data_IF_654561372796
#
_entry.id   IF_654561372796
#
_cell.length_a   1.000
_cell.length_b   1.000
_cell.length_c   1.000
_cell.angle_alpha   90.00
_cell.angle_beta   90.00
_cell.angle_gamma   90.00
#
_symmetry.space_group_name_H-M   'P 1'
#
loop_
_entity.id
_entity.type
_entity.pdbx_description
1 polymer ?
#
# COMPACT_ATOMS: atom_id res chain seq x y z
N UNK A 1 -35.51 9.10 1.61
CA UNK A 1 -34.71 8.54 0.28
C UNK A 1 -33.22 8.49 0.61
N UNK A 2 -32.46 7.55 0.46
CA UNK A 2 -30.70 8.11 0.91
C UNK A 2 -30.47 8.20 -0.69
N UNK A 3 -29.88 8.84 -1.60
CA UNK A 3 -28.95 8.86 -2.37
C UNK A 3 -28.26 7.83 -2.33
N UNK A 4 -28.71 6.58 -2.90
CA UNK A 4 -27.08 5.58 -3.08
C UNK A 4 -26.19 6.06 -4.32
N UNK A 5 -25.31 6.93 -3.42
CA UNK A 5 -24.04 7.38 -4.56
C UNK A 5 -22.96 5.86 -4.99
N UNK A 6 -23.20 5.48 -6.11
CA UNK A 6 -22.76 5.20 -6.62
C UNK A 6 -21.09 5.05 -6.72
N UNK A 7 -19.99 4.36 -6.47
CA UNK A 7 -18.71 4.85 -6.45
C UNK A 7 -18.47 5.06 -7.85
N UNK A 8 -17.83 6.02 -7.58
CA UNK A 8 -16.76 6.67 -9.13
C UNK A 8 -15.38 6.02 -9.07
N UNK A 9 -14.89 6.11 -10.28
CA UNK A 9 -13.54 6.01 -10.20
C UNK A 9 -12.70 6.97 -9.89
N UNK A 10 -13.53 8.25 -9.87
CA UNK A 10 -12.33 9.69 -9.64
C UNK A 10 -12.52 9.07 -7.99
N UNK A 11 -14.12 9.60 -7.21
CA UNK A 11 -14.04 9.48 -5.97
C UNK A 11 -13.25 8.56 -4.91
N UNK A 12 -12.78 7.41 -5.34
CA UNK A 12 -11.80 6.57 -5.06
C UNK A 12 -10.34 6.85 -5.20
N UNK A 13 -10.44 7.54 -6.32
CA UNK A 13 -9.15 8.02 -6.15
C UNK A 13 -8.76 8.77 -5.44
N UNK A 14 -9.47 10.08 -5.60
CA UNK A 14 -9.65 11.56 -4.29
C UNK A 14 -9.80 10.48 -3.05
N UNK A 15 -9.91 9.51 -2.91
CA UNK A 15 -10.40 8.93 -1.57
C UNK A 15 -8.78 8.32 -1.09
N UNK A 16 -8.07 7.47 -2.30
CA UNK A 16 -6.85 7.21 -2.34
C UNK A 16 -5.55 8.47 -1.89
N UNK A 17 -5.88 9.67 -2.19
CA UNK A 17 -5.07 10.68 -2.21
C UNK A 17 -5.17 11.25 -0.93
N UNK A 18 -6.13 11.55 -0.33
CA UNK A 18 -6.39 12.16 0.32
C UNK A 18 -5.92 10.87 2.02
N UNK A 19 -6.44 9.75 1.79
CA UNK A 19 -5.07 8.58 2.92
C UNK A 19 -3.71 8.60 3.16
N UNK A 20 -3.25 9.20 1.61
CA UNK A 20 -1.62 9.55 2.23
C UNK A 20 -1.10 10.26 3.18
N UNK A 21 -1.97 11.68 3.46
CA UNK A 21 -1.39 12.29 4.77
C UNK A 21 -1.96 11.49 6.13
N UNK A 22 -2.80 10.72 6.09
CA UNK A 22 -3.31 9.46 6.88
C UNK A 22 -2.23 8.56 7.04
N UNK A 23 -1.82 8.03 6.06
CA UNK A 23 -0.96 6.56 6.46
C UNK A 23 0.76 7.13 6.66
N UNK A 24 0.87 8.46 6.07
CA UNK A 24 2.09 9.17 6.65
C UNK A 24 1.94 9.23 8.24
N UNK A 25 0.80 9.96 9.07
CA UNK A 25 0.60 10.55 9.88
C UNK A 25 0.57 8.61 10.96
N UNK A 26 0.34 7.81 10.63
CA UNK A 26 0.07 6.77 10.95
C UNK A 26 1.21 5.87 11.29
N UNK A 27 2.38 5.92 9.67
CA UNK A 27 3.41 5.29 10.09
C UNK A 27 4.31 6.57 11.14
N UNK A 28 4.47 7.85 11.42
CA UNK A 28 4.81 8.54 12.49
C UNK A 28 4.27 8.01 13.68
N UNK A 29 3.52 7.67 13.87
CA UNK A 29 2.75 7.06 15.24
C UNK A 29 3.27 5.65 15.55
N UNK A 30 3.49 4.90 14.90
CA UNK A 30 3.87 3.54 14.58
C UNK A 30 5.97 3.56 14.90
N UNK A 31 6.29 4.39 14.69
CA UNK A 31 7.81 4.84 14.52
C UNK A 31 7.88 5.35 15.98
N UNK A 32 6.90 6.23 16.55
CA UNK A 32 7.34 6.97 17.47
C UNK A 32 6.81 6.07 18.99
N UNK A 33 5.88 5.46 18.92
CA UNK A 33 5.64 4.14 19.59
C UNK A 33 6.77 3.06 19.69
N UNK A 34 7.21 2.84 18.50
CA UNK A 34 8.57 2.04 18.53
C UNK A 34 9.85 2.78 19.62
N UNK A 35 10.32 4.05 19.19
CA UNK A 35 10.99 4.38 19.99
C UNK A 35 10.22 5.04 21.34
N UNK A 36 9.47 4.87 21.27
CA UNK A 36 9.12 5.49 23.15
C UNK A 36 9.30 3.77 24.25
N UNK A 37 8.92 2.58 22.97
CA UNK A 37 8.85 1.46 23.79
C UNK A 37 10.61 1.07 24.14
N UNK A 38 11.45 1.65 22.67
CA UNK A 38 12.99 1.42 22.92
C UNK A 38 13.45 2.62 24.40
N UNK A 39 13.31 3.46 24.17
CA UNK A 39 13.19 4.30 25.49
C UNK A 39 12.96 3.87 26.94
N UNK A 40 11.59 3.54 26.98
CA UNK A 40 11.42 2.71 28.21
C UNK A 40 12.13 1.70 28.66
N UNK A 41 12.42 0.63 27.71
CA UNK A 41 13.45 -0.37 27.31
C UNK A 41 14.62 -0.20 28.58
N UNK A 42 15.28 0.50 27.80
CA UNK A 42 16.87 1.43 28.01
C UNK A 42 16.58 2.40 29.42
N UNK A 43 15.18 2.69 30.04
CA UNK A 43 15.54 3.10 31.01
C UNK A 43 15.63 2.37 32.01
N UNK A 44 14.49 0.89 32.11
CA UNK A 44 14.46 -0.22 32.43
C UNK A 44 15.73 -1.07 32.90
N UNK A 45 16.66 -1.25 31.95
CA UNK A 45 18.22 -1.87 32.01
C UNK A 45 19.13 -0.65 32.67
N UNK A 46 18.86 0.76 33.43
CA UNK A 46 19.26 1.19 34.31
C UNK A 46 19.23 0.53 35.93
N UNK A 47 17.25 0.29 35.36
CA UNK A 47 16.37 0.11 37.69
C UNK A 47 16.93 -1.25 38.26
N UNK A 48 16.97 -2.31 37.10
CA UNK A 48 16.58 -3.66 37.16
C UNK A 48 17.40 -4.87 36.76
N UNK A 49 18.00 -5.74 37.26
CA UNK A 49 19.32 -6.81 37.32
C UNK A 49 19.13 -7.42 36.09
N UNK A 50 20.02 -7.55 35.91
CA UNK A 50 20.84 -8.03 34.52
C UNK A 50 20.08 -9.01 33.72
N UNK A 51 18.80 -9.28 34.11
CA UNK A 51 17.83 -10.39 32.98
C UNK A 51 16.90 -9.60 31.96
N UNK A 52 17.74 -8.35 31.50
CA UNK A 52 16.74 -7.76 30.74
C UNK A 52 17.21 -7.69 29.15
N UNK A 53 15.94 -7.89 28.84
CA UNK A 53 15.49 -8.24 27.48
C UNK A 53 16.40 -7.54 26.08
N UNK A 54 18.06 -7.70 26.35
CA UNK A 54 18.61 -6.79 24.85
C UNK A 54 18.36 -7.74 23.18
N UNK A 55 17.86 -8.61 23.04
CA UNK A 55 17.10 -9.35 22.13
C UNK A 55 15.75 -8.84 21.96
N UNK A 56 15.00 -8.28 22.66
CA UNK A 56 13.59 -7.26 22.79
C UNK A 56 14.10 -6.09 22.05
N UNK A 57 14.73 -5.09 22.57
CA UNK A 57 15.41 -3.81 22.17
C UNK A 57 15.99 -3.53 20.86
N UNK A 58 16.83 -4.79 20.34
CA UNK A 58 17.10 -5.01 19.22
C UNK A 58 16.58 -5.15 17.89
N UNK A 59 15.23 -6.33 18.51
CA UNK A 59 14.11 -6.40 17.62
C UNK A 59 13.30 -5.46 17.25
N UNK A 60 13.24 -4.18 18.49
CA UNK A 60 12.15 -3.56 18.08
C UNK A 60 13.32 -2.45 17.36
N UNK A 61 14.18 -2.33 17.57
CA UNK A 61 15.61 -1.08 16.62
C UNK A 61 15.13 -1.83 15.52
N UNK A 62 15.37 -2.82 14.93
CA UNK A 62 15.61 -3.79 13.54
C UNK A 62 13.83 -3.29 12.99
N UNK A 63 12.18 -3.76 13.73
CA UNK A 63 11.11 -3.01 13.57
C UNK A 63 11.37 -1.78 13.27
N UNK A 64 12.02 -1.00 13.89
CA UNK A 64 11.89 0.65 13.97
C UNK A 64 13.05 0.90 12.42
N UNK A 65 13.90 0.74 12.15
CA UNK A 65 14.70 0.98 11.19
C UNK A 65 13.83 0.45 9.97
N UNK A 66 13.54 -0.43 9.58
CA UNK A 66 12.45 -1.69 8.63
C UNK A 66 11.14 -0.43 8.27
N UNK A 67 10.52 0.03 9.17
CA UNK A 67 9.82 1.14 9.06
C UNK A 67 9.86 2.39 8.70
N UNK A 68 11.02 2.61 8.85
CA UNK A 68 11.79 3.79 8.37
C UNK A 68 12.31 3.81 6.80
N UNK A 69 13.38 2.28 6.22
CA UNK A 69 13.73 2.48 5.35
C UNK A 69 12.99 2.02 4.23
N UNK A 70 11.61 1.15 4.78
CA UNK A 70 10.97 0.39 3.70
C UNK A 70 9.88 1.28 2.87
N UNK A 71 10.43 2.19 1.46
CA UNK A 71 9.36 2.23 0.89
C UNK A 71 7.89 2.29 0.86
N UNK A 72 7.19 2.07 1.31
CA UNK A 72 5.99 1.82 1.38
C UNK A 72 5.30 2.76 0.45
N UNK A 73 4.99 2.54 -0.80
CA UNK A 73 4.04 3.58 -1.46
C UNK A 73 2.78 3.76 -0.55
N UNK A 74 2.70 5.16 -0.22
CA UNK A 74 1.30 5.61 0.56
C UNK A 74 0.11 5.29 -0.28
N UNK A 75 -0.16 5.08 -1.96
CA UNK A 75 -0.90 4.58 -2.61
C UNK A 75 -1.61 2.85 -2.45
N UNK A 76 -0.21 2.55 -2.51
CA UNK A 76 -0.53 0.79 -2.40
C UNK A 76 -0.78 0.66 -1.11
N UNK A 77 -0.50 0.82 -0.14
CA UNK A 77 -1.19 0.99 1.50
C UNK A 77 -2.63 1.67 1.87
N UNK A 78 -3.44 2.34 0.60
CA UNK A 78 -4.68 2.73 0.73
C UNK A 78 -5.24 1.85 -0.04
N UNK A 79 -4.76 1.30 -1.39
CA UNK A 79 -5.77 0.12 -1.96
C UNK A 79 -6.02 -0.61 -0.93
N UNK A 80 -4.64 -1.29 -0.35
CA UNK A 80 -4.89 -3.09 0.64
C UNK A 80 -5.47 -2.20 1.50
N UNK A 81 -5.85 -1.06 1.88
CA UNK A 81 -6.61 -0.69 3.54
C UNK A 81 -8.34 -0.38 2.71
N UNK A 82 -8.43 -0.01 1.81
CA UNK A 82 -10.00 0.20 1.22
C UNK A 82 -10.49 -1.81 0.41
N UNK A 83 -9.56 -2.45 0.30
CA UNK A 83 -9.95 -3.95 -0.21
C UNK A 83 -9.89 -4.78 0.99
N UNK A 84 -9.12 -4.58 2.06
CA UNK A 84 -9.03 -5.35 3.07
C UNK A 84 -10.09 -5.52 3.98
N UNK A 85 -10.90 -6.78 4.74
CA UNK A 85 -11.19 -6.64 5.53
C UNK A 85 -10.59 -7.14 7.21
N UNK A 86 -9.81 -7.82 6.87
CA UNK A 86 -9.06 -8.41 7.70
C UNK A 86 -8.33 -8.18 8.95
N UNK A 87 -8.75 -8.31 10.26
CA UNK A 87 -7.83 -7.59 11.49
C UNK A 87 -6.37 -8.32 11.58
N UNK A 88 -6.00 -7.56 12.27
CA UNK A 88 -4.04 -8.03 12.35
C UNK A 88 -4.27 -9.47 12.75
N UNK A 89 -4.40 -10.09 13.49
CA UNK A 89 -4.88 -11.62 14.39
C UNK A 89 -5.17 -12.62 12.84
N UNK A 90 -6.21 -12.05 12.07
CA UNK A 90 -6.04 -12.84 10.67
C UNK A 90 -5.01 -13.04 10.14
N UNK A 91 -3.61 -12.27 9.53
CA UNK A 91 -2.88 -11.77 8.87
C UNK A 91 -1.98 -13.39 9.64
N UNK A 92 -2.17 -14.00 8.58
CA UNK A 92 -1.10 -15.16 9.67
C UNK A 92 -0.15 -15.26 8.59
N UNK A 93 0.81 -13.88 9.47
CA UNK A 93 1.73 -13.41 9.27
C UNK A 93 3.16 -14.79 9.71
N UNK A 94 3.42 -15.32 8.83
CA UNK A 94 4.87 -16.36 9.50
C UNK A 94 6.28 -16.00 9.41
N UNK A 95 7.23 -16.52 9.45
CA UNK A 95 8.83 -15.67 9.45
C UNK A 95 9.05 -15.45 7.86
N UNK A 96 8.47 -16.03 7.18
CA UNK A 96 9.27 -16.00 5.78
C UNK A 96 8.16 -14.82 5.29
N UNK A 97 7.27 -14.50 5.59
CA UNK A 97 6.49 -13.34 4.77
C UNK A 97 7.60 -11.69 4.92
N UNK A 98 7.34 -11.26 3.64
CA UNK A 98 8.63 -10.18 3.45
C UNK A 98 8.67 -9.26 4.57
N UNK A 99 9.43 -8.75 5.30
CA UNK A 99 9.56 -7.42 5.97
C UNK A 99 8.34 -6.29 5.82
N UNK A 100 8.45 -6.08 4.12
CA UNK A 100 7.66 -4.69 3.65
C UNK A 100 6.18 -5.29 4.01
N UNK A 101 5.50 -6.49 3.81
CA UNK A 101 4.58 -6.95 3.82
C UNK A 101 3.89 -6.58 5.03
N UNK A 102 4.87 -7.34 6.09
CA UNK A 102 4.41 -7.38 7.88
C UNK A 102 3.97 -5.68 8.17
N UNK A 103 4.90 -4.35 7.64
CA UNK A 103 4.82 -3.12 7.77
C UNK A 103 3.96 -2.44 7.47
N UNK A 104 3.00 -3.35 5.99
CA UNK A 104 1.91 -2.97 5.43
C UNK A 104 1.02 -3.32 6.25
N UNK A 105 0.69 -4.74 7.09
CA UNK A 105 -0.36 -4.84 7.21
C UNK A 105 -0.55 -4.14 8.46
N UNK A 106 0.42 -4.21 9.62
CA UNK A 106 0.54 -3.44 10.96
C UNK A 106 0.28 -2.03 10.70
N UNK A 107 0.41 -1.13 9.46
CA UNK A 107 0.07 0.18 9.47
C UNK A 107 -1.10 0.14 8.37
N UNK A 108 -2.13 -0.53 8.15
CA UNK A 108 -3.03 -0.42 7.80
C UNK A 108 -4.28 -1.30 8.71
N UNK A 109 -3.40 -1.67 10.05
CA UNK A 109 -4.53 -2.11 10.76
C UNK A 109 -4.81 -1.20 11.95
N UNK A 110 -4.04 -0.02 11.44
CA UNK A 110 -4.13 1.15 12.45
C UNK A 110 -5.27 1.60 12.80
N UNK A 111 -5.79 2.33 13.84
CA UNK A 111 -7.68 2.59 14.06
C UNK A 111 -7.82 4.17 13.33
N UNK A 112 -6.90 4.90 12.81
CA UNK A 112 -6.74 6.03 12.35
C UNK A 112 -6.84 5.74 10.83
N UNK A 113 -6.10 4.57 10.30
CA UNK A 113 -6.50 3.93 8.54
C UNK A 113 -8.03 3.47 8.84
N UNK A 114 -8.17 2.51 9.98
CA UNK A 114 -9.39 1.75 10.01
C UNK A 114 -10.68 2.23 9.76
N UNK A 115 -10.53 4.13 10.78
CA UNK A 115 -11.60 4.59 11.20
C UNK A 115 -11.98 5.29 9.74
N UNK A 116 -11.30 5.96 8.84
CA UNK A 116 -10.87 6.34 7.89
C UNK A 116 -11.94 5.14 6.40
N UNK A 117 -11.22 4.07 6.54
CA UNK A 117 -11.92 3.14 5.50
C UNK A 117 -13.48 3.07 5.99
N UNK A 118 -14.02 2.71 7.35
CA UNK A 118 -14.83 2.51 7.87
C UNK A 118 -16.07 3.58 7.15
N UNK A 119 -15.51 5.10 7.47
CA UNK A 119 -16.36 6.36 7.13
C UNK A 119 -16.58 6.28 5.89
N UNK A 120 -15.14 5.97 4.81
CA UNK A 120 -15.96 5.52 3.27
C UNK A 120 -16.94 4.43 2.65
N UNK A 121 -16.69 3.38 3.49
CA UNK A 121 -17.39 1.75 3.53
C UNK A 121 -18.83 2.60 3.61
N UNK A 122 -19.26 3.38 4.89
CA UNK A 122 -20.51 3.59 5.03
C UNK A 122 -21.43 4.44 4.13
N UNK A 123 -20.71 5.41 3.20
CA UNK A 123 -21.17 5.77 2.23
C UNK A 123 -21.04 5.05 1.16
N UNK A 124 -20.39 4.09 0.84
CA UNK A 124 -20.70 3.10 -0.59
C UNK A 124 -21.23 1.58 -0.05
N UNK A 125 -22.25 1.56 -0.08
CA UNK A 125 -22.52 -0.04 0.97
C UNK A 125 -22.11 -1.19 -0.06
N UNK A 126 -21.72 -0.63 -1.48
CA UNK A 126 -21.43 -1.77 -2.39
C UNK A 126 -20.02 -2.14 -2.76
N UNK A 127 -18.99 -1.58 -1.86
CA UNK A 127 -17.76 -1.10 -1.72
C UNK A 127 -17.04 -2.20 -2.06
N UNK A 128 -17.56 -3.35 -1.76
CA UNK A 128 -16.67 -4.86 -2.08
C UNK A 128 -16.83 -5.27 -3.49
N UNK A 129 -17.62 -4.74 -4.55
CA UNK A 129 -17.89 -4.76 -5.71
C UNK A 129 -16.84 -3.74 -6.40
N UNK A 130 -17.40 -2.51 -6.26
CA UNK A 130 -17.16 -1.53 -6.54
C UNK A 130 -15.49 -1.00 -6.72
N UNK A 131 -15.34 -1.13 -5.36
CA UNK A 131 -13.82 -0.55 -5.01
C UNK A 131 -12.85 -1.75 -5.37
N UNK A 132 -12.88 -2.75 -5.98
CA UNK A 132 -11.98 -3.81 -6.88
C UNK A 132 -11.63 -3.54 -8.29
N UNK A 133 -13.28 -3.54 -8.96
CA UNK A 133 -14.10 -2.94 -10.01
C UNK A 133 -12.75 -1.66 -10.36
N UNK A 134 -13.01 -0.67 -9.30
CA UNK A 134 -12.22 0.37 -10.33
C UNK A 134 -11.29 0.57 -9.92
N UNK A 135 -10.53 -0.49 -8.65
CA UNK A 135 -9.16 -0.48 -8.89
C UNK A 135 -8.74 -1.30 -9.91
N UNK A 136 -8.74 -1.94 -10.24
CA UNK A 136 -8.76 -2.77 -11.91
C UNK A 136 -9.01 -1.73 -13.04
N UNK A 137 -9.92 -1.22 -13.12
CA UNK A 137 -9.95 -0.45 -13.94
C UNK A 137 -8.81 1.18 -14.16
N UNK A 138 -8.41 1.38 -12.87
CA UNK A 138 -7.71 2.54 -12.97
C UNK A 138 -5.81 1.89 -13.48
N UNK A 139 -6.09 0.48 -12.85
CA UNK A 139 -4.72 0.10 -12.90
C UNK A 139 -4.31 0.11 -14.40
N UNK A 140 -5.17 -0.40 -15.43
CA UNK A 140 -5.49 -0.37 -16.90
C UNK A 140 -4.73 1.39 -17.62
N UNK A 141 -5.91 1.97 -16.99
CA UNK A 141 -6.00 3.60 -17.35
C UNK A 141 -4.31 4.03 -17.07
N UNK A 142 -3.88 3.80 -15.96
CA UNK A 142 -2.42 3.96 -15.34
C UNK A 142 -1.47 3.25 -16.11
N UNK A 143 -1.66 2.34 -16.97
CA UNK A 143 -0.38 1.34 -17.34
C UNK A 143 -0.73 1.39 -18.86
N UNK A 144 -1.64 2.64 -19.69
CA UNK A 144 -1.89 2.62 -20.44
C UNK A 144 -1.00 4.19 -20.90
N UNK A 145 -1.61 5.00 -19.91
CA UNK A 145 -0.68 6.24 -19.76
C UNK A 145 0.80 6.13 -19.98
N UNK A 146 1.03 5.28 -18.53
CA UNK A 146 2.55 5.21 -18.88
C UNK A 146 3.55 4.94 -19.85
N UNK A 147 2.45 3.86 -20.78
CA UNK A 147 3.14 3.35 -21.85
C UNK A 147 3.20 4.59 -22.69
N UNK A 148 1.91 5.25 -23.62
CA UNK A 148 2.15 6.28 -23.77
C UNK A 148 3.05 7.12 -23.47
N UNK A 149 3.25 7.60 -22.59
CA UNK A 149 4.22 8.46 -21.94
C UNK A 149 6.04 8.21 -22.16
N UNK A 150 6.33 6.68 -21.75
CA UNK A 150 7.29 6.19 -22.43
C UNK A 150 7.97 6.23 -24.14
N UNK A 151 6.58 5.43 -24.38
CA UNK A 151 6.51 6.27 -26.40
C UNK A 151 6.83 7.62 -26.88
N UNK A 152 6.10 8.61 -26.15
CA UNK A 152 6.58 9.63 -26.50
C UNK A 152 7.75 10.61 -26.21
N UNK A 153 8.31 9.92 -24.80
CA UNK A 153 10.00 9.96 -24.60
C UNK A 153 10.88 9.25 -25.35
N UNK A 154 10.22 7.76 -26.21
CA UNK A 154 11.63 8.13 -27.26
C UNK A 154 11.85 8.40 -28.21
N UNK A 155 10.59 9.03 -28.54
CA UNK A 155 10.00 9.93 -30.56
C UNK A 155 10.52 11.00 -29.99
N UNK A 156 11.04 11.58 -28.49
CA UNK A 156 11.18 12.88 -28.23
C UNK A 156 13.00 12.99 -28.11
N UNK A 157 13.45 11.43 -27.74
CA UNK A 157 15.11 11.39 -27.62
C UNK A 157 15.56 10.76 -29.18
N UNK A 158 14.62 10.38 -30.43
CA UNK A 158 15.42 9.92 -31.52
C UNK A 158 15.46 11.35 -32.41
N UNK A 159 13.88 12.16 -32.02
CA UNK A 159 14.25 13.74 -32.77
C UNK A 159 15.28 14.62 -32.19
N UNK A 160 15.98 14.05 -31.04
CA UNK A 160 17.03 14.71 -30.65
C UNK A 160 18.08 14.16 -30.88
N UNK A 161 18.44 13.24 -30.93
CA UNK A 161 19.65 12.04 -31.78
C UNK A 161 19.85 12.67 -33.65
N UNK A 162 18.78 13.09 -34.27
CA UNK A 162 18.82 13.38 -35.42
C UNK A 162 19.51 15.33 -36.16
N UNK A 163 19.23 15.62 -34.38
CA UNK A 163 19.45 17.55 -34.66
C UNK A 163 21.46 17.63 -34.81
N UNK A 164 21.81 16.62 -34.32
CA UNK A 164 23.63 17.15 -34.15
C UNK A 164 24.68 16.00 -35.13
N UNK A 165 24.08 17.04 -36.41
CA UNK A 165 25.12 16.71 -37.71
C UNK A 165 24.73 18.28 -38.26
N UNK A 166 25.21 19.52 -37.71
CA UNK A 166 25.38 20.83 -38.03
C UNK A 166 26.77 20.93 -37.15
N UNK A 167 28.42 21.35 -37.42
CA UNK A 167 28.86 21.85 -36.78
C UNK A 167 29.17 23.34 -37.25
N UNK A 168 28.48 24.08 -36.19
CA UNK A 168 28.80 25.28 -36.18
C UNK A 168 29.44 25.75 -34.90
N UNK A 169 30.74 26.21 -35.42
CA UNK A 169 32.02 26.89 -34.80
C UNK A 169 31.48 27.94 -33.58
N UNK A 170 31.98 28.18 -32.77
CA UNK A 170 32.00 29.28 -31.66
C UNK A 170 30.51 30.02 -31.33
N UNK A 171 29.85 29.64 -30.22
CA UNK A 171 30.03 30.73 -29.13
C UNK A 171 30.47 30.11 -27.57
N UNK A 172 30.82 30.81 -26.57
CA UNK A 172 30.51 30.08 -24.77
C UNK A 172 30.21 31.16 -24.35
N UNK A 173 28.85 31.35 -23.85
CA UNK A 173 28.47 31.89 -22.38
C UNK A 173 27.39 30.67 -21.69
N UNK A 174 27.66 31.01 -20.35
CA UNK A 174 27.11 30.75 -19.02
C UNK A 174 25.71 30.88 -19.00
N UNK A 175 24.76 29.88 -18.68
CA UNK A 175 23.69 30.21 -18.46
C UNK A 175 23.40 29.60 -16.67
N UNK A 176 23.41 30.54 -15.70
CA UNK A 176 23.72 30.03 -14.48
C UNK A 176 22.01 29.30 -13.97
N UNK A 177 22.23 27.95 -13.37
CA UNK A 177 21.26 27.39 -12.76
C UNK A 177 20.64 28.32 -11.23
N UNK A 178 20.13 29.06 -11.44
CA UNK A 178 18.81 29.90 -10.43
C UNK A 178 17.85 30.28 -10.80
N UNK A 179 16.57 29.50 -10.55
CA UNK A 179 15.07 30.27 -10.59
C UNK A 179 14.37 29.75 -11.57
N UNK A 180 13.04 29.18 -11.23
CA UNK A 180 12.03 29.16 -11.41
C UNK A 180 11.47 28.30 -10.88
N UNK A 181 10.49 28.19 -9.63
CA UNK A 181 9.63 27.76 -8.85
C UNK A 181 8.31 28.43 -9.60
N UNK A 182 7.16 27.27 -10.26
CA UNK A 182 6.23 28.08 -10.59
C UNK A 182 5.27 27.79 -11.78
N UNK A 183 4.34 26.94 -11.56
CA UNK A 183 3.10 27.22 -12.42
C UNK A 183 3.01 27.17 -13.66
N UNK A 184 2.63 25.94 -14.48
CA UNK A 184 2.38 25.86 -15.73
C UNK A 184 2.00 24.28 -16.32
N UNK A 185 0.90 23.78 -15.52
CA UNK A 185 0.02 23.06 -16.66
C UNK A 185 -1.61 22.51 -15.80
N UNK A 186 -2.17 23.62 -15.97
CA UNK A 186 -3.93 22.93 -15.53
C UNK A 186 -4.07 22.95 -17.37
N UNK A 187 -4.83 21.83 -17.55
CA UNK A 187 -5.05 21.55 -18.75
C UNK A 187 -5.83 20.42 -18.28
N UNK A 188 -7.11 20.55 -18.24
CA UNK A 188 -8.14 20.46 -18.62
C UNK A 188 -8.33 18.93 -19.19
N UNK A 189 -8.77 17.85 -18.53
CA UNK A 189 -9.18 16.02 -19.12
C UNK A 189 -10.90 16.46 -18.32
N UNK A 190 -11.62 16.74 -19.58
CA UNK A 190 -12.80 16.03 -19.67
C UNK A 190 -12.91 14.60 -19.38
N UNK A 191 -13.39 14.01 -17.84
CA UNK A 191 -13.72 12.90 -18.28
C UNK A 191 -15.39 12.73 -18.32
N UNK A 192 -15.54 12.47 -19.90
CA UNK A 192 -16.72 12.23 -20.37
C UNK A 192 -16.57 10.50 -20.14
N UNK A 193 -18.00 10.17 -19.76
CA UNK A 193 -18.67 9.13 -19.19
C UNK A 193 -18.88 8.22 -20.25
N UNK A 194 -18.49 7.60 -20.21
CA UNK A 194 -18.42 6.41 -21.12
C UNK A 194 -19.41 4.95 -20.63
N UNK A 195 -21.07 5.09 -20.47
CA UNK A 195 -21.70 4.11 -20.35
C UNK A 195 -21.82 3.54 -22.03
N UNK A 196 -21.86 2.52 -21.77
CA UNK A 196 -22.51 1.31 -22.79
C UNK A 196 -21.38 0.49 -23.91
N UNK A 197 -20.37 -0.06 -23.92
CA UNK A 197 -19.87 -0.25 -24.57
C UNK A 197 -18.92 -1.69 -24.41
N UNK A 198 -19.43 -2.52 -24.79
CA UNK A 198 -19.04 -3.95 -25.38
C UNK A 198 -18.07 -3.91 -26.07
N UNK A 199 -16.67 -4.22 -25.61
CA UNK A 199 -15.43 -4.24 -26.40
C UNK A 199 -15.35 -5.92 -26.64
N UNK A 200 -15.59 -6.69 -27.14
CA UNK A 200 -15.15 -8.06 -27.93
C UNK A 200 -13.67 -8.23 -27.65
N UNK A 201 -13.12 -9.08 -26.86
CA UNK A 201 -11.91 -9.65 -26.45
C UNK A 201 -11.46 -10.29 -28.10
N UNK A 202 -10.81 -10.42 -28.80
CA UNK A 202 -10.35 -11.08 -29.90
C UNK A 202 -9.13 -11.99 -28.96
N UNK A 203 -9.74 -12.86 -28.94
CA UNK A 203 -8.71 -15.06 -28.35
C UNK A 203 -7.43 -14.32 -29.38
N UNK A 204 -6.42 -14.84 -28.78
CA UNK A 204 -5.17 -15.12 -28.63
C UNK A 204 -4.62 -16.34 -27.50
N UNK A 205 -4.90 -17.51 -28.38
CA UNK A 205 -4.90 -18.68 -27.64
C UNK A 205 -3.31 -18.74 -27.52
N UNK A 206 -2.61 -19.42 -26.02
CA UNK A 206 -1.24 -19.66 -25.18
C UNK A 206 -2.07 -21.46 -25.09
N UNK A 207 -1.83 -22.36 -25.43
CA UNK A 207 -1.74 -23.97 -25.41
C UNK A 207 -0.46 -23.96 -24.01
N UNK A 208 -0.79 -24.53 -22.79
CA UNK A 208 0.15 -24.90 -22.05
C UNK A 208 -0.57 -26.11 -20.94
N UNK A 209 -0.91 -27.23 -21.79
CA UNK A 209 -1.33 -28.52 -21.15
C UNK A 209 -0.29 -29.29 -20.31
N UNK A 210 -0.17 -29.49 -18.82
CA UNK A 210 0.34 -30.43 -18.03
C UNK A 210 -0.80 -30.58 -16.57
N UNK A 211 -0.97 -31.98 -16.95
CA UNK A 211 -1.75 -32.89 -16.03
C UNK A 211 -1.01 -32.84 -14.92
N UNK A 212 -1.18 -33.17 -13.73
CA UNK A 212 -2.16 -34.12 -12.91
C UNK A 212 -2.51 -34.46 -11.78
N UNK A 213 -3.89 -35.13 -11.23
CA UNK A 213 -4.46 -35.42 -10.32
C UNK A 213 -3.91 -35.27 -9.03
N UNK A 214 -4.55 -34.96 -7.34
CA UNK A 214 -5.50 -36.40 -6.81
C UNK A 214 -6.10 -35.61 -5.76
N UNK A 215 -7.14 -35.84 -5.52
CA UNK A 215 -8.17 -36.47 -4.58
C UNK A 215 -8.41 -36.01 -3.01
N UNK A 216 -9.59 -35.28 -2.64
CA UNK A 216 -9.96 -35.03 -1.85
C UNK A 216 -9.89 -36.33 -1.03
N UNK A 217 -10.09 -36.41 0.20
CA UNK A 217 -11.21 -36.97 1.66
C UNK A 217 -11.18 -35.96 2.89
N UNK A 218 -12.38 -36.12 3.66
CA UNK A 218 -12.36 -35.05 4.83
C UNK A 218 -12.60 -35.97 5.75
N UNK A 219 -12.18 -35.08 7.06
CA UNK A 219 -12.89 -35.89 8.09
C UNK A 219 -12.90 -34.57 9.30
N UNK A 220 -14.62 -34.81 10.10
CA UNK A 220 -15.08 -33.86 11.11
C UNK A 220 -14.98 -34.37 12.22
N UNK A 221 -14.79 -33.59 13.05
CA UNK A 221 -14.33 -33.31 14.45
C UNK A 221 -14.97 -34.35 15.84
N UNK A 222 -14.51 -34.38 16.94
CA UNK A 222 -14.91 -34.19 18.08
C UNK A 222 -14.33 -33.32 19.77
N UNK A 223 -15.00 -32.67 20.25
CA UNK A 223 -15.62 -32.32 21.32
C UNK A 223 -14.51 -32.40 22.61
N UNK A 224 -14.83 -31.54 22.86
CA UNK A 224 -14.62 -31.21 24.72
C UNK A 224 -13.44 -31.04 25.50
N UNK A 225 -13.85 -30.66 26.93
CA UNK A 225 -13.54 -30.30 28.31
C UNK A 225 -12.57 -29.19 28.69
N UNK A 226 -13.50 -27.90 28.78
CA UNK A 226 -13.09 -27.21 30.09
C UNK A 226 -11.81 -26.91 30.74
N UNK A 227 -11.46 -25.87 31.46
CA UNK A 227 -11.57 -25.30 32.48
C UNK A 227 -10.41 -23.87 32.62
N UNK A 228 -10.98 -23.61 33.96
CA UNK A 228 -10.71 -21.88 34.54
C UNK A 228 -9.16 -21.71 34.71
N UNK A 229 -9.73 -20.06 34.25
CA UNK A 229 -7.84 -19.37 35.18
C UNK A 229 -7.37 -18.48 34.34
N UNK A 230 -8.31 -17.48 35.31
CA UNK A 230 -8.08 -15.89 35.53
C UNK A 230 -6.63 -15.92 35.92
N UNK A 231 -6.10 -14.49 34.94
CA UNK A 231 -4.77 -13.55 34.96
C UNK A 231 -4.83 -12.92 33.96
N UNK A 232 -4.68 -11.32 33.95
CA UNK A 232 -4.00 -10.51 33.88
C UNK A 232 -3.71 -10.26 32.23
N UNK A 233 -4.35 -9.94 31.33
CA UNK A 233 -3.47 -10.10 30.32
C UNK A 233 -3.30 -8.40 29.66
N UNK A 234 -2.79 -7.38 30.09
CA UNK A 234 -1.60 -6.04 29.49
C UNK A 234 -0.98 -6.67 28.66
N UNK A 235 -0.79 -7.79 28.08
CA UNK A 235 0.51 -8.17 27.42
C UNK A 235 0.54 -9.17 25.90
N UNK A 236 -0.90 -8.43 24.96
CA UNK A 236 -1.19 -9.42 24.23
C UNK A 236 -0.24 -8.58 22.67
N UNK A 237 0.13 -7.53 22.34
CA UNK A 237 0.78 -6.90 21.52
C UNK A 237 1.85 -7.63 21.05
N UNK A 238 2.81 -8.34 21.80
CA UNK A 238 3.98 -8.20 21.36
C UNK A 238 4.26 -9.90 21.20
N UNK A 239 3.38 -10.56 20.68
CA UNK A 239 3.29 -11.89 20.85
C UNK A 239 3.01 -12.38 19.17
N UNK A 240 2.89 -11.51 18.18
CA UNK A 240 3.03 -12.11 17.07
C UNK A 240 4.04 -11.22 16.30
N UNK A 241 5.12 -12.54 15.67
CA UNK A 241 6.45 -12.32 15.04
C UNK A 241 7.24 -13.45 15.40
N UNK A 242 7.08 -14.61 14.98
CA UNK A 242 8.40 -15.59 14.61
C UNK A 242 8.37 -14.80 13.10
#
# INVERSE_FOLDING_TARGET
MSNETKSTALDLNNQIVRMRALIGQAKFRLVRRCIQKIKKFRKRKESAPPSFPKKRIERLERKTERLLEERLKYDDASKFALVNTKSLKEFNVQQETPAADRALYKLVTLPIVVDCVNEYRSKHPNWHQEIPFHLQRLGLQYKLKRAKKIEMAKIRKANRGSATNYEDENVPKNIDRQGRFGTALVSKLRLQEADSGSAILEETAIDNSESSSRKQEPFSPTDDVSDNGDSDKSEVDDFFIM
#
